data_IF_966969943016
#
_entry.id   IF_966969943016
#
_cell.length_a   1.000
_cell.length_b   1.000
_cell.length_c   1.000
_cell.angle_alpha   90.00
_cell.angle_beta   90.00
_cell.angle_gamma   90.00
#
_symmetry.space_group_name_H-M   'P 1'
#
loop_
_entity.id
_entity.type
_entity.pdbx_description
1 polymer ?
#
# COMPACT_ATOMS: atom_id res chain seq x y z
N UNK A 1 20.93 4.65 20.56
CA UNK A 1 20.13 4.95 19.58
C UNK A 1 19.20 5.73 20.43
N UNK A 2 18.95 6.68 19.95
CA UNK A 2 18.01 7.71 20.47
C UNK A 2 16.58 7.31 20.00
N UNK A 3 15.74 7.20 21.27
CA UNK A 3 13.69 6.32 20.97
C UNK A 3 13.33 7.62 20.33
N UNK A 4 13.01 7.53 18.77
CA UNK A 4 12.04 8.51 18.57
C UNK A 4 10.87 8.21 18.64
N UNK A 5 10.35 6.84 18.93
CA UNK A 5 8.72 6.30 18.72
C UNK A 5 8.06 7.38 19.84
N UNK A 6 8.50 8.04 21.18
CA UNK A 6 7.61 8.81 22.16
C UNK A 6 7.90 10.22 21.60
N UNK A 7 8.38 10.94 20.72
CA UNK A 7 8.39 11.77 20.13
C UNK A 7 7.57 11.64 18.65
N UNK A 8 7.54 10.76 18.06
CA UNK A 8 6.33 10.37 17.19
C UNK A 8 5.03 10.54 17.83
N UNK A 9 4.93 9.46 18.61
CA UNK A 9 3.49 9.47 19.35
C UNK A 9 2.84 10.35 20.10
N UNK A 10 3.74 11.41 20.83
CA UNK A 10 3.33 12.65 21.25
C UNK A 10 2.77 13.75 20.01
N UNK A 11 3.29 13.16 18.77
CA UNK A 11 3.21 14.42 17.53
C UNK A 11 1.61 14.06 16.99
N UNK A 12 1.63 12.67 16.91
CA UNK A 12 0.27 12.33 16.83
C UNK A 12 -1.09 12.33 17.50
N UNK A 13 -0.76 12.32 18.74
CA UNK A 13 -1.66 12.40 19.84
C UNK A 13 -1.99 13.62 19.68
N UNK A 14 -0.92 14.96 19.55
CA UNK A 14 -1.22 16.23 19.93
C UNK A 14 -2.62 16.46 19.12
N UNK A 15 -2.49 15.71 17.61
CA UNK A 15 -3.60 15.75 16.59
C UNK A 15 -3.41 17.19 16.37
N UNK A 16 -2.34 18.00 15.99
CA UNK A 16 -2.67 19.46 15.53
C UNK A 16 -3.02 19.75 14.14
N UNK A 17 -2.23 18.44 12.72
CA UNK A 17 -2.58 18.68 11.77
C UNK A 17 -1.42 20.02 11.14
N UNK A 18 -0.43 20.23 12.10
CA UNK A 18 0.78 21.12 11.36
C UNK A 18 1.26 20.44 10.20
N UNK A 19 1.63 20.89 9.55
CA UNK A 19 3.12 20.30 8.61
C UNK A 19 4.28 20.01 9.23
N UNK A 20 4.81 18.80 9.29
CA UNK A 20 5.95 18.49 10.27
C UNK A 20 6.55 17.83 9.28
N UNK A 21 7.99 18.07 8.35
CA UNK A 21 9.27 17.42 7.81
C UNK A 21 9.31 16.53 8.11
N UNK A 22 9.60 16.59 9.81
CA UNK A 22 10.59 15.34 10.46
C UNK A 22 9.61 14.08 10.01
N UNK A 23 8.07 14.15 10.85
CA UNK A 23 7.11 13.18 10.77
C UNK A 23 7.14 12.58 9.48
N UNK A 24 7.34 13.17 8.82
CA UNK A 24 6.86 13.02 6.95
C UNK A 24 8.15 12.50 6.36
N UNK A 25 9.69 12.46 7.31
CA UNK A 25 10.52 11.94 7.15
C UNK A 25 10.50 10.33 7.45
N UNK A 26 9.95 10.93 8.60
CA UNK A 26 10.00 9.17 9.26
C UNK A 26 9.43 8.73 8.66
N UNK A 27 7.85 9.01 7.99
CA UNK A 27 6.68 8.20 7.37
C UNK A 27 7.76 7.50 6.20
N UNK A 28 8.43 7.98 5.49
CA UNK A 28 9.20 7.48 4.10
C UNK A 28 10.39 6.50 4.68
N UNK A 29 10.70 6.79 5.17
CA UNK A 29 11.94 6.28 6.11
C UNK A 29 11.91 4.81 6.62
N UNK A 30 10.37 4.98 7.49
CA UNK A 30 10.07 3.78 8.21
C UNK A 30 9.47 2.78 6.96
N UNK A 31 9.25 3.09 5.72
CA UNK A 31 8.71 2.24 4.47
C UNK A 31 10.06 1.38 3.79
N UNK A 32 11.02 2.41 3.29
CA UNK A 32 12.14 1.45 3.32
C UNK A 32 13.09 1.22 3.62
N UNK A 33 12.74 0.92 5.38
CA UNK A 33 13.24 0.52 6.35
C UNK A 33 12.50 -1.16 6.94
N UNK A 34 11.22 -1.04 5.97
CA UNK A 34 10.31 -2.54 6.64
C UNK A 34 9.53 -2.34 7.77
N UNK A 35 9.61 -0.96 8.66
CA UNK A 35 8.79 -0.59 9.98
C UNK A 35 7.59 -0.23 9.19
N UNK A 36 6.83 -1.20 8.46
CA UNK A 36 5.95 -1.08 8.26
C UNK A 36 4.35 -0.54 9.06
N UNK A 37 4.32 -0.60 10.15
CA UNK A 37 2.94 -0.53 11.35
C UNK A 37 3.63 0.96 11.94
N UNK A 38 4.54 1.28 12.00
CA UNK A 38 5.15 2.79 11.99
C UNK A 38 4.96 3.89 11.31
N UNK A 39 5.03 3.33 9.60
CA UNK A 39 4.57 3.89 8.58
C UNK A 39 3.24 4.10 8.53
N UNK A 40 2.51 3.04 8.91
CA UNK A 40 1.14 3.24 8.70
C UNK A 40 0.35 4.05 9.39
N UNK A 41 0.99 4.11 11.02
CA UNK A 41 0.65 4.90 12.07
C UNK A 41 0.47 6.66 11.48
N UNK A 42 2.06 6.61 10.96
CA UNK A 42 2.32 7.95 10.30
C UNK A 42 0.98 8.56 9.12
N UNK A 43 1.12 7.68 8.33
CA UNK A 43 0.56 7.80 7.00
C UNK A 43 -1.13 7.88 7.66
N UNK A 44 -1.71 7.23 8.11
CA UNK A 44 -3.29 7.46 8.57
C UNK A 44 -3.46 8.74 9.23
N UNK A 45 -2.47 9.20 10.15
CA UNK A 45 -2.78 10.98 10.49
C UNK A 45 -2.15 11.72 9.13
N UNK A 46 -1.49 11.33 9.14
CA UNK A 46 -1.10 12.67 7.40
C UNK A 46 -2.12 13.13 6.11
N UNK A 47 -2.26 11.28 5.92
CA UNK A 47 -3.57 11.67 5.35
C UNK A 47 -4.59 12.25 5.62
N UNK A 48 -5.27 12.16 6.90
CA UNK A 48 -6.40 12.49 7.22
C UNK A 48 -6.04 14.42 7.48
N UNK A 49 -4.77 14.36 7.77
CA UNK A 49 -4.48 15.94 8.18
C UNK A 49 -4.30 16.73 6.69
N UNK A 50 -4.11 16.21 5.43
CA UNK A 50 -3.42 16.51 4.31
C UNK A 50 -2.29 16.85 4.48
N UNK A 51 -1.47 16.62 5.20
CA UNK A 51 -0.45 16.62 5.06
C UNK A 51 0.72 16.37 3.84
N UNK A 52 1.83 16.98 3.44
CA UNK A 52 2.54 17.21 2.06
C UNK A 52 3.92 16.23 2.68
N UNK A 53 4.05 15.74 1.41
CA UNK A 53 6.14 15.53 1.31
C UNK A 53 6.92 16.38 1.13
N UNK A 54 7.69 16.09 2.27
CA UNK A 54 8.68 17.16 2.19
C UNK A 54 9.59 17.23 0.90
N UNK A 55 10.23 18.45 0.17
CA UNK A 55 11.04 18.39 -0.71
C UNK A 55 12.49 17.26 -0.25
N UNK A 56 12.61 16.59 -1.73
CA UNK A 56 12.31 16.66 -3.03
C UNK A 56 11.17 15.97 -3.68
N UNK A 57 10.51 15.62 -2.86
CA UNK A 57 9.36 14.78 -3.18
C UNK A 57 8.51 15.48 -4.51
N UNK A 58 8.14 15.05 -5.58
CA UNK A 58 7.51 16.08 -6.25
C UNK A 58 5.80 14.67 -6.82
N UNK A 59 5.73 13.53 -5.45
CA UNK A 59 4.50 13.15 -5.40
C UNK A 59 3.61 13.40 -4.62
N UNK A 60 2.54 12.88 -4.61
CA UNK A 60 1.28 13.34 -3.54
C UNK A 60 1.66 12.22 -2.37
N UNK A 61 1.06 12.19 -0.58
CA UNK A 61 1.25 11.47 0.13
C UNK A 61 0.63 10.27 -0.37
N UNK A 62 -0.16 10.29 -0.85
CA UNK A 62 -1.28 9.08 -1.29
C UNK A 62 -0.62 8.23 -2.49
N UNK A 63 -0.05 8.67 -3.40
CA UNK A 63 0.46 8.48 -4.45
C UNK A 63 1.65 7.51 -4.29
N UNK A 64 2.68 7.73 -2.99
CA UNK A 64 4.04 7.23 -2.75
C UNK A 64 3.42 5.94 -1.49
N UNK A 65 2.37 5.94 -0.96
CA UNK A 65 2.35 5.32 0.28
C UNK A 65 1.59 4.19 -1.09
N UNK A 66 1.30 4.24 -1.71
CA UNK A 66 0.12 3.15 -2.66
C UNK A 66 1.22 2.36 -3.36
N UNK A 67 2.58 3.17 -4.23
CA UNK A 67 3.91 2.69 -5.09
C UNK A 67 4.86 1.95 -4.15
N UNK A 68 4.97 2.59 -3.01
CA UNK A 68 5.98 2.09 -2.05
C UNK A 68 5.54 0.47 -1.34
N UNK A 69 4.59 0.71 -0.79
CA UNK A 69 4.01 -0.74 -0.19
C UNK A 69 3.66 -1.83 -1.25
N UNK A 70 3.24 -1.36 -2.86
CA UNK A 70 3.50 -2.20 -3.36
C UNK A 70 4.84 -2.79 -3.92
N UNK A 71 5.59 -1.96 -4.46
CA UNK A 71 6.78 -2.28 -4.56
C UNK A 71 7.65 -3.12 -3.54
N UNK A 72 8.00 -2.88 -2.26
CA UNK A 72 8.01 -3.54 -1.44
C UNK A 72 7.71 -4.84 -0.81
N UNK A 73 5.89 -4.90 -1.52
CA UNK A 73 5.21 -6.21 -1.68
C UNK A 73 6.13 -7.22 -2.87
N UNK A 74 6.03 -6.48 -3.71
CA UNK A 74 6.25 -7.27 -5.26
C UNK A 74 7.81 -7.59 -4.65
N UNK A 75 8.50 -6.96 -4.05
CA UNK A 75 10.54 -7.16 -4.24
C UNK A 75 10.03 -8.79 -2.69
N UNK A 76 9.78 -8.08 -2.27
CA UNK A 76 9.26 -9.71 -1.06
C UNK A 76 8.90 -11.52 -1.70
N UNK A 77 7.65 -10.98 -2.72
CA UNK A 77 7.36 -12.33 -3.01
C UNK A 77 8.80 -12.54 -4.15
N UNK A 78 9.84 -11.31 -5.15
CA UNK A 78 10.53 -12.11 -5.57
C UNK A 78 11.62 -12.29 -5.36
N UNK A 79 11.80 -12.64 -3.71
CA UNK A 79 12.90 -12.75 -2.67
C UNK A 79 12.43 -14.28 -2.39
N UNK A 80 11.17 -14.58 -2.35
CA UNK A 80 10.13 -15.76 -1.33
C UNK A 80 10.17 -15.45 -0.17
N UNK A 81 9.83 -14.28 0.59
CA UNK A 81 9.79 -13.46 2.23
C UNK A 81 8.63 -13.83 2.15
N UNK A 82 7.66 -13.65 3.56
CA UNK A 82 6.52 -13.60 3.31
C UNK A 82 6.10 -11.92 3.55
N UNK A 83 5.38 -11.47 3.21
CA UNK A 83 4.00 -10.21 3.26
C UNK A 83 3.13 -10.23 3.78
N UNK A 84 2.65 -9.17 4.61
CA UNK A 84 1.79 -9.49 5.53
C UNK A 84 0.30 -8.38 4.48
N UNK A 85 -0.66 -8.81 3.88
CA UNK A 85 -1.54 -8.46 3.02
C UNK A 85 -2.71 -7.28 3.76
N UNK A 86 -2.65 -7.07 4.88
CA UNK A 86 -2.83 -6.15 6.12
C UNK A 86 -2.43 -4.93 5.90
N UNK A 87 -1.54 -4.93 5.63
CA UNK A 87 -0.72 -3.70 5.37
C UNK A 87 -0.58 -3.04 3.88
N UNK A 88 -1.47 -3.77 3.04
CA UNK A 88 -1.65 -3.36 1.94
C UNK A 88 -3.08 -2.94 2.07
N UNK A 89 -4.06 -4.15 2.58
CA UNK A 89 -5.28 -3.48 2.92
C UNK A 89 -5.65 -2.25 3.87
N UNK A 90 -4.60 -1.93 4.56
CA UNK A 90 -4.87 -0.71 5.20
C UNK A 90 -3.88 0.63 4.59
N UNK A 91 -3.26 0.26 3.37
CA UNK A 91 -2.85 1.15 2.63
C UNK A 91 -4.26 1.92 1.94
N UNK A 92 -4.62 0.73 1.33
CA UNK A 92 -5.80 0.69 -0.01
C UNK A 92 -6.72 1.53 1.00
N UNK A 93 -7.10 1.80 2.09
CA UNK A 93 -8.23 2.39 2.77
C UNK A 93 -7.53 3.53 3.23
N UNK A 94 -6.67 3.68 3.77
CA UNK A 94 -6.11 5.25 3.79
C UNK A 94 -5.87 5.82 2.87
N UNK A 95 -5.41 5.64 1.06
CA UNK A 95 -6.02 6.13 0.28
C UNK A 95 -6.97 5.90 -0.40
N UNK A 96 -7.92 5.78 -0.06
CA UNK A 96 -9.51 5.52 -0.78
C UNK A 96 -9.80 6.39 -1.59
N UNK A 97 -9.78 7.67 -1.25
CA UNK A 97 -10.13 9.00 -1.51
C UNK A 97 -9.13 9.73 -2.00
N UNK A 98 -7.89 9.53 -1.82
CA UNK A 98 -6.63 10.07 -2.59
C UNK A 98 -6.59 10.32 -4.01
N UNK A 99 -6.47 11.40 -4.60
CA UNK A 99 -6.12 11.18 -6.35
C UNK A 99 -4.82 11.12 -6.66
N UNK A 100 -4.60 9.98 -7.39
CA UNK A 100 -3.35 9.39 -7.93
C UNK A 100 -3.32 9.04 -9.24
N UNK A 101 -2.11 8.85 -9.75
CA UNK A 101 -2.31 8.18 -11.70
C UNK A 101 -3.03 6.84 -11.34
N UNK A 102 -3.32 6.30 -12.03
CA UNK A 102 -4.63 4.75 -12.81
C UNK A 102 -3.19 3.41 -12.14
N UNK A 103 -2.14 3.91 -13.28
CA UNK A 103 -0.92 2.98 -12.92
C UNK A 103 -0.69 2.17 -11.30
N UNK A 104 -0.54 3.82 -10.49
CA UNK A 104 0.01 3.78 -9.05
C UNK A 104 -1.31 2.90 -8.62
N UNK A 105 -2.69 3.06 -8.81
CA UNK A 105 -4.32 2.60 -8.05
C UNK A 105 -3.44 1.11 -8.31
N UNK A 106 -3.00 0.77 -9.56
CA UNK A 106 -3.10 -0.36 -10.24
C UNK A 106 -2.37 -1.52 -9.64
N UNK A 107 -1.03 -0.87 -9.72
CA UNK A 107 0.06 -1.34 -8.74
C UNK A 107 -0.27 -2.03 -7.45
N UNK A 108 -0.93 -1.43 -6.21
CA UNK A 108 -1.29 -1.93 -5.12
C UNK A 108 -2.54 -2.88 -5.45
N UNK A 109 -3.79 -2.44 -6.28
CA UNK A 109 -4.54 -3.95 -6.32
C UNK A 109 -4.00 -4.96 -7.31
N UNK A 110 -2.97 -5.00 -8.09
CA UNK A 110 -1.62 -6.29 -8.32
C UNK A 110 -1.74 -6.78 -6.98
N UNK A 111 -0.91 -6.50 -6.47
CA UNK A 111 -0.08 -7.14 -5.04
C UNK A 111 -1.37 -7.37 -4.30
N UNK A 112 -2.29 -7.04 -4.13
CA UNK A 112 -3.44 -7.06 -3.36
C UNK A 112 -4.04 -8.67 -3.54
N UNK A 113 -4.04 -9.06 -5.33
CA UNK A 113 -4.85 -9.56 -5.55
C UNK A 113 -4.01 -10.85 -5.52
N UNK A 114 -2.86 -10.50 -5.81
CA UNK A 114 -1.74 -12.01 -5.81
C UNK A 114 -1.42 -12.38 -4.44
N UNK A 115 -1.41 -11.70 -3.19
CA UNK A 115 -1.11 -12.09 -2.09
C UNK A 115 -2.51 -12.77 -1.46
N UNK A 116 -3.73 -12.48 -1.88
CA UNK A 116 -4.55 -13.12 -1.57
C UNK A 116 -5.28 -14.81 -2.65
N UNK A 117 -4.91 -15.06 -3.39
CA UNK A 117 -4.74 -15.59 -3.99
C UNK A 117 -5.35 -17.29 -3.65
N UNK A 118 -4.36 -17.58 -2.55
CA UNK A 118 -4.52 -18.53 -1.51
C UNK A 118 -5.88 -18.77 -0.53
N UNK A 119 -5.92 -17.68 0.00
CA UNK A 119 -6.39 -17.03 1.01
C UNK A 119 -8.22 -16.68 0.70
N UNK A 120 -8.31 -16.24 0.02
CA UNK A 120 -9.74 -15.59 -0.60
C UNK A 120 -9.59 -15.26 -2.22
N UNK A 121 -9.35 -16.79 -3.05
CA UNK A 121 -9.32 -16.55 -4.15
C UNK A 121 -10.78 -15.90 -4.85
N UNK A 122 -11.46 -15.60 -4.50
CA UNK A 122 -12.50 -14.31 -5.11
C UNK A 122 -12.62 -13.40 -4.68
N UNK A 123 -12.11 -12.58 -3.85
CA UNK A 123 -11.38 -11.38 -3.72
C UNK A 123 -10.16 -10.89 -4.08
N UNK A 124 -9.27 -12.42 -4.77
CA UNK A 124 -8.13 -11.76 -5.45
C UNK A 124 -8.31 -11.72 -6.90
N UNK A 125 -9.26 -12.26 -7.33
CA UNK A 125 -9.88 -12.23 -8.85
C UNK A 125 -10.23 -10.92 -8.98
N UNK A 126 -11.44 -10.03 -7.83
CA UNK A 126 -11.68 -8.92 -8.29
C UNK A 126 -10.77 -7.95 -8.09
N UNK A 127 -9.65 -8.15 -7.77
CA UNK A 127 -8.52 -6.86 -7.68
C UNK A 127 -7.67 -7.14 -8.56
N UNK A 128 -7.36 -7.81 -9.19
CA UNK A 128 -6.76 -8.33 -10.53
C UNK A 128 -7.52 -7.95 -11.56
N UNK A 129 -8.84 -7.76 -11.66
CA UNK A 129 -9.67 -7.81 -12.70
C UNK A 129 -9.77 -5.61 -12.54
N UNK A 130 -9.60 -5.80 -11.40
CA UNK A 130 -9.96 -4.01 -11.42
C UNK A 130 -8.36 -3.60 -11.38
N UNK A 131 -7.40 -3.88 -11.52
CA UNK A 131 -6.12 -3.73 -11.19
C UNK A 131 -5.74 -3.50 -12.98
N UNK A 132 -6.14 -4.82 -13.78
CA UNK A 132 -5.96 -4.93 -15.32
C UNK A 132 -7.01 -4.09 -16.18
N UNK A 133 -8.15 -3.47 -15.71
CA UNK A 133 -9.35 -2.10 -15.90
C UNK A 133 -8.39 -1.54 -15.86
N UNK A 134 -7.41 -0.62 -14.77
CA UNK A 134 -6.81 0.44 -14.54
C UNK A 134 -5.48 0.69 -15.44
N UNK A 135 -4.63 -0.60 -15.64
CA UNK A 135 -3.92 -0.68 -16.47
C UNK A 135 -3.50 -2.20 -17.21
N UNK A 136 -4.06 -1.81 -18.34
CA UNK A 136 -3.85 -3.15 -19.75
C UNK A 136 -2.37 -3.93 -19.52
N UNK A 137 -1.62 -2.66 -18.82
CA UNK A 137 -0.12 -3.75 -19.07
C UNK A 137 0.35 -4.33 -17.99
N UNK A 138 -0.40 -3.92 -17.13
CA UNK A 138 -0.39 -4.33 -15.29
C UNK A 138 0.51 -5.99 -15.28
N UNK A 139 -0.05 -6.62 -15.91
CA UNK A 139 0.93 -8.11 -16.22
C UNK A 139 -0.09 -9.33 -15.46
N UNK A 140 -0.67 -8.99 -15.13
CA UNK A 140 -1.84 -10.12 -14.16
C UNK A 140 -2.89 -11.07 -15.02
N UNK A 141 -2.75 -10.87 -16.46
CA UNK A 141 -3.57 -11.64 -17.55
C UNK A 141 -3.91 -13.02 -17.17
N UNK A 142 -2.36 -13.62 -16.85
CA UNK A 142 -1.87 -15.31 -16.76
C UNK A 142 -2.58 -15.56 -15.49
N UNK A 143 -2.59 -14.56 -14.20
CA UNK A 143 -3.02 -15.04 -12.92
C UNK A 143 -4.45 -15.36 -12.99
N UNK A 144 -5.32 -14.06 -13.53
CA UNK A 144 -6.72 -13.88 -13.86
C UNK A 144 -7.30 -15.19 -14.35
N UNK A 145 -6.52 -15.74 -15.67
CA UNK A 145 -7.22 -17.28 -16.29
C UNK A 145 -7.10 -18.22 -15.00
N UNK A 146 -6.27 -18.60 -14.90
CA UNK A 146 -5.62 -19.47 -13.54
C UNK A 146 -6.73 -19.50 -12.46
N UNK A 147 -7.23 -17.82 -11.81
CA UNK A 147 -7.93 -18.02 -10.56
C UNK A 147 -9.42 -18.40 -11.08
N UNK A 148 -9.97 -17.89 -12.00
CA UNK A 148 -11.33 -18.12 -12.64
C UNK A 148 -11.31 -19.35 -12.97
N UNK A 149 -10.52 -20.33 -13.59
CA UNK A 149 -10.73 -21.55 -14.03
C UNK A 149 -10.62 -22.52 -12.32
N UNK A 150 -9.67 -21.81 -11.31
CA UNK A 150 -9.45 -22.87 -10.27
C UNK A 150 -11.42 -22.69 -9.24
N UNK A 151 -11.72 -20.98 -9.51
CA UNK A 151 -12.81 -20.75 -9.07
C UNK A 151 -14.40 -22.12 -9.80
N UNK A 152 -14.22 -21.96 -10.65
CA UNK A 152 -15.55 -22.63 -12.05
C UNK A 152 -15.49 -24.04 -11.70
N UNK A 153 -14.04 -24.28 -11.16
CA UNK A 153 -13.91 -25.86 -10.58
C UNK A 153 -14.38 -26.91 -8.91
N UNK A 154 -14.29 -25.23 -8.25
CA UNK A 154 -14.54 -25.19 -6.81
C UNK A 154 -16.01 -25.27 -6.88
N UNK A 155 -17.19 -24.72 -7.58
CA UNK A 155 -18.50 -24.84 -7.82
C UNK A 155 -19.08 -25.98 -8.40
N UNK A 156 -18.38 -26.80 -8.87
CA UNK A 156 -18.73 -28.40 -9.20
C UNK A 156 -18.65 -28.89 -8.40
#
# INVERSE_FOLDING_TARGET
MVDYLPWIEGALSAGTGKQDNVLMTWCVWAIDCGEYHLALQIADYAVFHDLRLPEPFTRTLGTMLTEEFADQAKAAAAANQPFEVAYLEQVQRITADCDMPDESRARLLRELGLLLTDKNPEQALAYLERALGLNQSIGVKGDIKKLRKQLNKSDE
#
